data_IF_718825690931
#
_entry.id   IF_718825690931
#
_cell.length_a   1.000
_cell.length_b   1.000
_cell.length_c   1.000
_cell.angle_alpha   90.00
_cell.angle_beta   90.00
_cell.angle_gamma   90.00
#
_symmetry.space_group_name_H-M   'P 1'
#
loop_
_entity.id
_entity.type
_entity.pdbx_description
1 polymer ?
#
# COMPACT_ATOMS: atom_id res chain seq x y z
N UNK A 1 -50.24 17.85 -48.17
CA UNK A 1 -49.21 16.81 -47.82
C UNK A 1 -48.67 17.02 -45.77
N UNK A 2 -49.30 16.33 -45.21
CA UNK A 2 -48.63 17.03 -43.68
C UNK A 2 -47.21 16.09 -43.41
N UNK A 3 -46.29 17.35 -43.37
CA UNK A 3 -44.96 16.41 -42.62
C UNK A 3 -44.87 16.14 -41.51
N UNK A 4 -44.66 15.22 -41.01
CA UNK A 4 -44.54 14.47 -39.31
C UNK A 4 -43.12 14.61 -38.99
N UNK A 5 -42.26 16.00 -38.49
CA UNK A 5 -41.27 15.91 -37.69
C UNK A 5 -41.20 15.01 -36.66
N UNK A 6 -40.26 13.96 -36.86
CA UNK A 6 -39.89 13.04 -36.31
C UNK A 6 -38.76 13.46 -35.22
N UNK A 7 -38.74 13.93 -33.90
CA UNK A 7 -37.83 14.13 -33.19
C UNK A 7 -36.88 13.16 -32.39
N UNK A 8 -35.99 13.15 -32.93
CA UNK A 8 -34.94 12.18 -32.37
C UNK A 8 -34.28 12.30 -31.19
N UNK A 9 -34.64 12.02 -29.66
CA UNK A 9 -34.34 11.90 -28.43
C UNK A 9 -32.80 11.18 -28.42
N UNK A 10 -31.58 12.00 -28.37
CA UNK A 10 -30.60 11.14 -28.35
C UNK A 10 -30.10 11.37 -26.52
N UNK A 11 -30.39 10.36 -25.93
CA UNK A 11 -30.05 9.76 -24.79
C UNK A 11 -28.95 9.49 -24.65
N UNK A 12 -28.05 10.61 -24.06
CA UNK A 12 -26.47 11.25 -23.34
C UNK A 12 -26.52 9.94 -22.26
N UNK A 13 -26.22 8.92 -22.51
CA UNK A 13 -25.71 7.74 -21.00
C UNK A 13 -24.90 8.87 -20.41
N UNK A 14 -24.83 9.49 -19.44
CA UNK A 14 -23.62 9.75 -18.41
C UNK A 14 -23.00 8.64 -17.88
N UNK A 15 -22.02 8.21 -18.22
CA UNK A 15 -21.37 7.17 -17.81
C UNK A 15 -20.52 7.75 -16.31
N UNK A 16 -20.94 7.14 -15.36
CA UNK A 16 -20.20 7.95 -13.51
C UNK A 16 -18.74 7.02 -13.97
N UNK A 17 -17.56 8.02 -14.28
CA UNK A 17 -16.45 7.07 -14.26
C UNK A 17 -16.11 6.74 -12.86
N UNK A 18 -16.53 5.29 -12.36
CA UNK A 18 -15.78 4.89 -11.08
C UNK A 18 -14.52 4.91 -11.01
N UNK A 19 -13.95 5.39 -10.16
CA UNK A 19 -12.66 5.61 -9.94
C UNK A 19 -11.86 4.43 -9.43
N UNK A 20 -11.01 3.41 -10.00
CA UNK A 20 -10.42 2.67 -10.21
C UNK A 20 -10.37 1.67 -8.35
N UNK A 21 -10.16 0.72 -7.99
CA UNK A 21 -9.95 0.05 -6.41
C UNK A 21 -9.81 -1.19 -6.54
N UNK A 22 -8.44 -0.97 -5.64
CA UNK A 22 -7.94 -2.61 -5.46
C UNK A 22 -7.83 -3.22 -4.06
N UNK A 23 -8.35 -4.30 -3.41
CA UNK A 23 -8.60 -4.75 -2.18
C UNK A 23 -7.96 -6.07 -2.18
N UNK A 24 -6.60 -5.67 -1.00
CA UNK A 24 -5.61 -6.78 -0.73
C UNK A 24 -5.97 -7.16 0.84
N UNK A 25 -5.86 -8.42 0.95
CA UNK A 25 -5.47 -9.17 1.75
C UNK A 25 -4.53 -9.25 2.52
N UNK A 26 -3.85 -8.90 3.67
CA UNK A 26 -2.84 -8.80 4.49
C UNK A 26 -3.13 -10.06 5.71
N UNK A 27 -1.72 -10.68 5.54
CA UNK A 27 -1.48 -11.69 6.26
C UNK A 27 -0.11 -11.51 7.15
N UNK A 28 -0.50 -11.77 8.45
CA UNK A 28 1.04 -11.84 9.46
C UNK A 28 2.25 -12.56 8.56
N UNK A 29 3.41 -12.74 8.83
CA UNK A 29 4.48 -13.50 7.94
C UNK A 29 5.73 -13.28 9.09
N UNK A 30 6.00 -14.55 9.03
CA UNK A 30 7.40 -15.03 9.87
C UNK A 30 8.21 -15.47 8.76
N UNK A 31 9.66 -15.65 9.39
CA UNK A 31 10.92 -16.26 8.68
C UNK A 31 10.03 -17.79 8.66
N UNK A 32 9.14 -18.42 8.69
CA UNK A 32 8.43 -19.75 8.59
C UNK A 32 7.93 -19.69 7.54
N UNK A 33 6.91 -18.56 7.00
CA UNK A 33 6.63 -18.34 5.72
C UNK A 33 4.93 -17.05 6.25
N UNK A 34 3.98 -17.38 5.50
CA UNK A 34 2.92 -16.28 5.77
C UNK A 34 2.10 -17.70 7.04
N UNK A 35 1.47 -16.28 7.57
CA UNK A 35 0.55 -16.66 8.60
C UNK A 35 -0.68 -16.49 8.51
N UNK A 36 -2.11 -16.25 9.43
CA UNK A 36 -2.90 -15.81 9.35
C UNK A 36 -3.40 -14.52 9.01
N UNK A 37 -4.64 -14.43 8.13
CA UNK A 37 -4.89 -13.17 7.41
C UNK A 37 -5.17 -12.16 8.72
N UNK A 38 -5.06 -10.91 8.77
CA UNK A 38 -5.03 -9.68 9.98
C UNK A 38 -5.98 -9.01 9.18
N UNK A 39 -6.78 -9.39 8.13
CA UNK A 39 -7.39 -8.24 7.16
C UNK A 39 -7.20 -7.59 5.90
N UNK A 40 -8.15 -6.51 5.62
CA UNK A 40 -7.41 -6.42 4.14
C UNK A 40 -7.42 -4.83 4.31
N UNK A 41 -6.42 -4.18 3.00
CA UNK A 41 -6.18 -3.02 3.09
C UNK A 41 -7.24 -2.50 1.25
N UNK A 42 -8.23 -1.59 1.38
CA UNK A 42 -8.68 -1.00 0.26
C UNK A 42 -7.87 0.15 0.02
N UNK A 43 -7.61 -0.18 -1.75
CA UNK A 43 -6.89 0.84 -2.42
C UNK A 43 -7.87 1.58 -3.21
N UNK A 44 -7.49 2.70 -3.07
CA UNK A 44 -8.60 3.69 -4.40
C UNK A 44 -7.95 4.50 -5.26
N UNK A 45 -8.16 4.95 -6.28
CA UNK A 45 -7.48 5.79 -6.65
C UNK A 45 -8.15 7.41 -6.49
N UNK A 46 -7.75 8.35 -6.46
CA UNK A 46 -8.45 9.84 -6.31
C UNK A 46 -7.88 10.46 -7.23
N UNK A 47 -8.21 11.87 -7.07
CA UNK A 47 -7.56 12.97 -8.10
C UNK A 47 -6.31 13.42 -6.63
N UNK A 48 -5.90 12.95 -5.97
CA UNK A 48 -4.84 13.51 -5.12
C UNK A 48 -3.52 12.41 -4.38
N UNK A 49 -4.05 11.14 -5.68
CA UNK A 49 -3.20 9.90 -5.17
C UNK A 49 -4.17 8.70 -4.77
N UNK A 50 -3.37 8.22 -4.38
CA UNK A 50 -3.53 6.33 -3.80
C UNK A 50 -3.67 6.46 -2.69
N UNK A 51 -5.22 5.75 -1.97
CA UNK A 51 -5.63 6.08 -0.63
C UNK A 51 -5.81 4.39 -0.08
N UNK A 52 -4.77 4.31 0.94
CA UNK A 52 -5.57 3.47 1.62
C UNK A 52 -5.92 3.27 2.37
N UNK A 53 -7.03 2.48 2.58
CA UNK A 53 -8.07 2.46 3.59
C UNK A 53 -7.85 1.02 4.36
N UNK A 54 -6.98 1.11 5.68
CA UNK A 54 -7.16 -0.69 6.16
C UNK A 54 -8.12 -0.77 7.12
N UNK A 55 -9.09 -2.00 6.86
CA UNK A 55 -9.44 -2.95 8.06
C UNK A 55 -8.41 -4.26 8.66
N UNK A 56 -7.29 -3.87 8.89
CA UNK A 56 -6.49 -4.81 9.74
C UNK A 56 -6.79 -5.35 11.54
N UNK A 57 -6.83 -5.89 12.26
CA UNK A 57 -6.51 -6.56 13.51
C UNK A 57 -5.53 -7.58 13.99
N UNK A 58 -5.85 -7.18 15.04
CA UNK A 58 -4.22 -8.16 15.63
C UNK A 58 -2.89 -8.17 15.31
N UNK A 59 -2.54 -6.23 15.45
CA UNK A 59 -1.67 -5.49 15.51
C UNK A 59 -1.04 -5.23 16.61
N UNK A 60 -0.06 -5.20 16.75
CA UNK A 60 0.53 -4.43 18.16
C UNK A 60 0.05 -2.60 18.46
N UNK A 61 -0.50 -2.55 19.23
CA UNK A 61 -0.63 -0.98 19.63
C UNK A 61 0.30 0.42 19.30
N UNK A 62 0.28 1.49 18.33
CA UNK A 62 1.06 2.19 17.99
C UNK A 62 1.34 2.61 16.47
N UNK A 63 2.26 3.40 16.30
CA UNK A 63 2.94 3.72 14.82
C UNK A 63 3.69 2.51 13.86
N UNK A 64 2.94 2.52 13.09
CA UNK A 64 3.94 0.88 12.09
C UNK A 64 4.33 1.93 10.59
N UNK A 65 5.64 1.36 10.23
CA UNK A 65 6.23 1.85 8.41
C UNK A 65 5.16 1.22 7.98
N UNK A 66 4.78 1.60 6.75
CA UNK A 66 4.01 1.14 6.15
C UNK A 66 4.24 1.24 4.36
N UNK A 67 4.75 0.57 3.64
CA UNK A 67 5.48 0.91 2.20
C UNK A 67 4.97 -0.27 1.14
N UNK A 68 4.93 0.34 0.43
CA UNK A 68 4.84 -0.75 -0.73
C UNK A 68 6.60 -1.48 -1.14
N UNK A 69 6.60 -2.37 -1.14
CA UNK A 69 8.14 -3.09 -1.49
C UNK A 69 7.90 -3.55 -3.11
N UNK A 70 9.15 -3.88 -3.62
CA UNK A 70 9.10 -3.59 -5.57
C UNK A 70 8.81 -5.34 -5.99
N UNK A 71 8.92 -6.10 -5.06
CA UNK A 71 8.00 -7.59 -5.92
C UNK A 71 7.29 -8.40 -5.21
N UNK A 72 5.82 -8.54 -5.57
CA UNK A 72 4.58 -9.06 -5.27
C UNK A 72 4.78 -10.38 -4.87
N UNK A 73 5.46 -10.53 -3.69
CA UNK A 73 5.63 -11.78 -3.04
C UNK A 73 5.95 -11.78 -1.04
N UNK A 74 5.09 -12.33 -0.73
CA UNK A 74 4.99 -12.33 0.78
C UNK A 74 5.75 -13.42 1.69
N UNK A 75 6.53 -14.64 0.83
CA UNK A 75 7.44 -15.38 1.00
C UNK A 75 8.28 -14.82 1.49
N UNK A 76 9.52 -15.99 2.95
CA UNK A 76 10.00 -15.55 3.33
C UNK A 76 11.13 -15.36 2.29
N UNK A 77 12.57 -15.07 2.53
CA UNK A 77 13.84 -14.62 1.54
C UNK A 77 14.46 -14.27 1.96
N UNK A 78 16.16 -14.53 1.28
CA UNK A 78 16.90 -14.10 2.31
C UNK A 78 17.63 -12.69 2.57
N UNK A 79 17.82 -11.79 3.25
CA UNK A 79 18.32 -10.97 3.95
C UNK A 79 19.77 -10.55 4.54
N UNK A 80 20.99 -10.11 3.56
CA UNK A 80 21.83 -9.85 4.58
C UNK A 80 22.50 -11.20 5.18
N UNK A 81 22.46 -12.74 4.50
CA UNK A 81 22.56 -13.78 4.17
C UNK A 81 21.53 -14.89 6.07
N UNK A 82 20.59 -13.83 6.02
CA UNK A 82 19.65 -14.51 6.59
C UNK A 82 18.10 -14.50 6.35
N UNK A 83 17.03 -15.77 6.65
CA UNK A 83 16.36 -15.70 6.32
C UNK A 83 15.07 -14.90 7.06
N UNK A 84 14.21 -13.67 6.14
CA UNK A 84 13.79 -12.50 7.11
C UNK A 84 11.98 -13.06 6.54
N UNK A 85 11.18 -12.49 7.50
CA UNK A 85 9.71 -12.55 7.37
C UNK A 85 9.51 -11.52 5.69
N UNK A 86 8.75 -12.28 4.77
CA UNK A 86 8.67 -11.75 3.87
C UNK A 86 9.84 -11.20 2.85
N UNK A 87 10.73 -11.67 3.05
CA UNK A 87 12.07 -11.13 2.03
C UNK A 87 12.10 -11.34 0.65
N UNK A 88 11.63 -11.67 0.37
CA UNK A 88 11.14 -12.03 -1.17
C UNK A 88 10.49 -11.15 -1.89
N UNK A 89 9.84 -9.98 -0.88
CA UNK A 89 8.94 -9.20 -1.42
C UNK A 89 10.50 -7.63 -2.01
N UNK A 90 11.16 -8.12 -1.38
CA UNK A 90 12.43 -6.74 -1.64
C UNK A 90 13.02 -5.74 -0.93
N UNK A 91 13.12 -5.02 -1.28
CA UNK A 91 13.25 -3.88 -1.07
C UNK A 91 12.33 -2.70 -0.97
N UNK A 92 12.27 -1.48 -0.85
CA UNK A 92 10.61 -0.28 -0.89
C UNK A 92 10.96 -0.28 -2.49
N UNK A 93 9.42 0.01 -2.97
CA UNK A 93 9.36 0.44 -4.40
C UNK A 93 10.24 1.50 -5.05
N UNK A 94 11.27 1.48 -5.66
CA UNK A 94 12.17 2.70 -5.98
C UNK A 94 12.44 2.26 -7.08
N UNK A 95 11.67 2.89 -8.47
CA UNK A 95 11.71 2.61 -9.71
C UNK A 95 12.66 3.68 -10.47
N UNK A 96 12.77 4.46 -9.52
CA UNK A 96 13.95 5.80 -10.01
C UNK A 96 15.46 5.26 -9.38
N UNK A 97 15.63 4.83 -8.57
CA UNK A 97 16.64 4.00 -7.92
C UNK A 97 17.20 5.02 -6.98
N UNK A 98 16.94 6.13 -6.39
CA UNK A 98 17.23 7.22 -5.72
C UNK A 98 17.56 6.51 -4.44
N UNK A 99 17.40 5.09 -4.24
CA UNK A 99 17.90 4.81 -2.70
C UNK A 99 17.76 5.49 -1.44
N UNK A 100 17.20 5.74 -1.33
CA UNK A 100 16.91 7.58 -0.20
C UNK A 100 15.10 7.08 0.15
N UNK A 101 15.01 6.79 1.80
CA UNK A 101 13.88 6.50 2.21
C UNK A 101 13.50 8.27 2.93
N UNK A 102 12.36 8.90 2.04
CA UNK A 102 12.39 10.53 2.82
C UNK A 102 10.75 10.30 2.64
N UNK A 103 10.38 9.67 2.81
CA UNK A 103 8.73 9.23 3.15
C UNK A 103 7.64 9.63 2.07
N UNK A 104 6.91 9.98 1.95
CA UNK A 104 5.58 10.02 1.09
C UNK A 104 5.55 11.27 0.08
N UNK A 105 5.74 11.72 1.25
CA UNK A 105 5.95 13.90 0.16
C UNK A 105 7.17 14.34 -0.71
N UNK A 106 8.11 13.59 -0.29
CA UNK A 106 9.84 14.11 -0.53
C UNK A 106 10.11 12.79 -1.90
N UNK A 107 10.90 13.36 -2.70
CA UNK A 107 11.79 13.00 -3.79
C UNK A 107 12.55 11.27 -2.99
N UNK A 108 11.96 10.66 -2.26
CA UNK A 108 12.53 9.58 -2.70
C UNK A 108 11.84 8.45 -2.86
N UNK A 109 12.05 7.34 -2.27
CA UNK A 109 11.14 6.05 -2.78
C UNK A 109 9.79 6.60 -2.72
N UNK A 110 8.68 6.03 -3.99
CA UNK A 110 7.69 6.11 -3.83
C UNK A 110 6.85 5.56 -3.26
N UNK A 111 7.17 4.23 -3.10
CA UNK A 111 6.68 2.99 -2.41
C UNK A 111 6.59 3.53 -0.27
N UNK A 112 7.41 4.77 -0.23
CA UNK A 112 7.13 4.98 1.50
C UNK A 112 6.01 5.43 1.38
N UNK A 113 4.79 4.98 2.34
CA UNK A 113 3.79 5.55 2.26
C UNK A 113 3.68 6.19 3.79
N UNK A 114 2.71 6.79 3.92
CA UNK A 114 2.27 7.56 5.52
C UNK A 114 2.26 5.80 6.38
N UNK A 115 2.67 6.22 7.88
CA UNK A 115 2.56 5.10 8.60
C UNK A 115 0.96 4.72 9.09
N UNK A 116 1.06 3.65 9.33
CA UNK A 116 0.02 3.56 9.70
C UNK A 116 -0.25 3.40 11.22
N UNK A 117 -1.27 3.87 12.10
CA UNK A 117 -1.78 4.19 13.35
C UNK A 117 -3.31 2.86 13.68
N UNK A 118 -1.84 2.16 14.57
CA UNK A 118 -2.79 0.87 15.40
C UNK A 118 -3.72 1.61 16.75
N UNK A 119 -4.88 1.38 17.24
CA UNK A 119 -5.16 1.71 18.86
C UNK A 119 -4.79 0.49 19.49
N UNK A 120 -5.21 0.64 21.19
CA UNK A 120 -5.22 -0.20 22.13
C UNK A 120 -5.97 -1.92 21.62
N UNK A 121 -7.07 -1.65 20.75
CA UNK A 121 -7.12 -2.56 20.48
C UNK A 121 -6.31 -3.86 19.39
N UNK A 122 -5.51 -3.23 18.56
CA UNK A 122 -4.92 -3.84 17.49
C UNK A 122 -5.62 -3.40 16.34
N UNK A 123 -6.41 -2.49 16.39
CA UNK A 123 -6.60 -1.94 14.93
C UNK A 123 -6.34 -0.98 14.05
N UNK A 124 -6.19 -1.30 12.89
CA UNK A 124 -5.39 -0.16 12.02
C UNK A 124 -6.75 0.32 11.18
N UNK A 125 -7.44 1.18 11.14
CA UNK A 125 -8.72 1.26 10.55
C UNK A 125 -8.81 2.51 9.85
N UNK A 126 -7.71 3.85 10.02
CA UNK A 126 -7.73 5.23 9.86
C UNK A 126 -7.05 5.09 8.08
N UNK A 127 -8.07 5.72 7.28
CA UNK A 127 -7.19 5.71 5.68
C UNK A 127 -5.79 6.76 5.82
N UNK A 128 -4.97 6.53 4.73
CA UNK A 128 -3.82 7.38 4.41
C UNK A 128 -3.42 7.56 3.07
N UNK A 129 -3.19 9.03 2.63
CA UNK A 129 -3.15 8.96 1.65
C UNK A 129 -1.60 9.08 1.22
N UNK A 130 -1.41 8.38 -0.15
CA UNK A 130 -0.23 8.57 -0.98
C UNK A 130 0.57 9.32 -2.04
N UNK A 131 0.39 11.01 -2.20
CA UNK A 131 0.42 11.71 -2.76
C UNK A 131 1.04 11.32 -4.68
N UNK A 132 2.34 10.83 -4.05
CA UNK A 132 3.01 10.37 -5.30
C UNK A 132 3.21 9.29 -5.98
N UNK A 133 2.29 8.51 -5.83
CA UNK A 133 1.40 6.96 -6.50
C UNK A 133 0.00 7.66 -6.40
N UNK A 134 -0.21 7.73 -8.10
CA UNK A 134 -1.56 7.79 -8.44
C UNK A 134 -2.40 6.97 -9.50
N UNK A 135 -1.68 6.20 -9.63
CA UNK A 135 -2.65 5.02 -10.74
C UNK A 135 -2.22 3.55 -9.51
N UNK A 136 -2.88 2.89 -9.79
CA UNK A 136 -2.86 1.70 -9.46
C UNK A 136 -2.25 0.35 -10.03
N UNK A 137 -2.32 0.96 -11.29
CA UNK A 137 -1.06 0.09 -12.13
C UNK A 137 0.54 0.09 -11.73
N UNK A 138 0.72 1.48 -10.62
CA UNK A 138 2.12 1.76 -10.38
C UNK A 138 2.38 0.80 -9.24
N UNK A 139 1.65 -0.04 -8.74
CA UNK A 139 2.08 -0.96 -7.95
C UNK A 139 1.43 -2.07 -7.84
N UNK A 140 0.13 -2.38 -8.65
CA UNK A 140 -0.16 -3.90 -9.26
C UNK A 140 0.77 -5.03 -9.47
N UNK A 141 0.81 -6.11 -8.82
CA UNK A 141 1.55 -6.97 -8.59
C UNK A 141 2.96 -6.79 -7.83
N UNK A 142 3.10 -6.09 -7.01
CA UNK A 142 3.53 -5.30 -5.75
C UNK A 142 3.25 -5.80 -4.62
N UNK A 143 3.85 -5.69 -3.25
CA UNK A 143 3.85 -5.99 -2.20
C UNK A 143 3.62 -5.02 -0.90
N UNK A 144 2.15 -5.10 -0.42
CA UNK A 144 1.90 -4.03 0.77
C UNK A 144 2.37 -4.75 1.91
N UNK A 145 3.52 -3.81 2.64
CA UNK A 145 3.91 -4.01 4.08
C UNK A 145 3.69 -3.50 4.89
N UNK A 146 3.19 -3.92 6.19
CA UNK A 146 3.54 -3.11 7.90
C UNK A 146 4.90 -3.87 8.36
N UNK A 147 5.41 -2.63 8.95
CA UNK A 147 6.84 -2.93 9.74
C UNK A 147 6.46 -2.93 11.38
N UNK A 148 7.11 -3.87 12.21
CA UNK A 148 6.96 -4.01 13.52
C UNK A 148 7.48 -2.36 13.90
N UNK A 149 8.77 -1.84 13.20
CA UNK A 149 8.62 -0.74 14.00
C UNK A 149 7.40 0.72 13.33
N UNK A 150 7.89 1.87 13.78
CA UNK A 150 7.28 3.36 13.32
C UNK A 150 8.01 3.27 11.83
N UNK A 151 8.00 4.61 11.36
CA UNK A 151 8.27 5.24 10.33
C UNK A 151 8.70 6.81 10.99
N UNK A 152 10.01 7.29 10.94
CA UNK A 152 10.13 9.18 11.01
C UNK A 152 10.56 9.53 9.67
N UNK A 153 10.48 8.73 8.36
CA UNK A 153 10.64 9.28 7.19
C UNK A 153 12.13 10.13 6.65
N UNK A 154 12.90 9.19 7.26
CA UNK A 154 14.33 9.50 7.16
C UNK A 154 15.39 7.94 7.33
N UNK A 155 16.34 8.04 6.73
CA UNK A 155 17.82 7.34 6.61
C UNK A 155 18.32 7.48 7.88
N UNK A 156 18.10 8.31 9.11
CA UNK A 156 18.40 8.62 10.12
C UNK A 156 17.28 8.77 11.32
N UNK A 157 18.08 8.15 12.73
CA UNK A 157 19.21 7.71 13.60
C UNK A 157 19.06 6.17 12.25
N UNK A 158 17.56 5.81 12.18
CA UNK A 158 18.20 4.13 11.95
C UNK A 158 17.46 3.97 9.99
N UNK A 159 18.55 3.34 9.23
CA UNK A 159 17.69 2.98 7.93
C UNK A 159 15.99 2.91 8.17
N UNK A 160 15.34 3.44 6.68
CA UNK A 160 14.32 2.92 6.29
C UNK A 160 13.11 3.12 7.52
N UNK A 161 13.38 4.59 7.91
CA UNK A 161 12.54 5.14 8.51
C UNK A 161 12.86 4.39 10.50
N UNK A 162 12.97 3.30 10.35
CA UNK A 162 13.58 2.68 11.90
C UNK A 162 11.95 1.82 11.56
N UNK A 163 11.69 1.47 10.34
CA UNK A 163 10.42 -0.10 10.21
C UNK A 163 11.14 -1.36 11.08
N UNK A 164 12.01 -1.80 10.77
CA UNK A 164 12.50 -2.59 11.05
C UNK A 164 11.70 -4.06 10.48
N UNK A 165 11.70 -4.49 11.71
CA UNK A 165 10.98 -6.46 10.76
C UNK A 165 10.01 -6.07 10.16
N UNK A 166 9.36 -7.10 9.28
CA UNK A 166 8.15 -7.10 8.17
C UNK A 166 7.30 -7.68 9.54
N UNK A 167 6.22 -7.42 9.26
CA UNK A 167 4.85 -7.71 10.36
C UNK A 167 3.47 -8.48 9.30
N UNK A 168 3.52 -7.48 8.43
CA UNK A 168 2.45 -8.02 7.85
C UNK A 168 2.50 -8.14 6.19
N UNK A 169 1.83 -8.55 5.48
CA UNK A 169 2.14 -8.60 4.11
C UNK A 169 1.21 -8.92 3.04
N UNK A 170 0.55 -8.20 1.68
CA UNK A 170 -0.60 -8.88 0.88
C UNK A 170 0.27 -8.23 -0.09
N UNK A 171 0.15 -9.28 -1.23
CA UNK A 171 0.23 -8.75 -2.71
C UNK A 171 -0.80 -8.22 -3.13
N UNK A 172 -0.59 -6.82 -4.09
CA UNK A 172 -1.57 -5.95 -4.93
C UNK A 172 -1.98 -6.75 -5.90
#
# INVERSE_FOLDING_TARGET
>A
MKMKAVALFALIACGAAHAASEQVTVHQVTAEGIGKSLGTVKIDETKYGLQFTPDLKGLTPGIHGFHVHAKGSCEPGESEGKVVAAGAAGGHLDPANTGKHLGPYAEGHPGDLPAVYVDDQGNATYPVLAPRLTSLSEIKGKALMVHVGGDNHADHPKPLGGGGARYACGVI
#
